data_IF_580896091784
#
_entry.id   IF_580896091784
#
_cell.length_a   1.000
_cell.length_b   1.000
_cell.length_c   1.000
_cell.angle_alpha   90.00
_cell.angle_beta   90.00
_cell.angle_gamma   90.00
#
_symmetry.space_group_name_H-M   'P 1'
#
loop_
_entity.id
_entity.type
_entity.pdbx_description
1 polymer ?
#
# COMPACT_ATOMS: atom_id res chain seq x y z
N UNK A 1 18.03 -28.85 12.53
CA UNK A 1 18.24 -27.65 13.19
C UNK A 1 18.01 -26.96 11.56
N UNK A 2 18.84 -26.98 10.94
CA UNK A 2 18.71 -26.00 9.48
C UNK A 2 17.50 -26.14 8.77
N UNK A 3 16.61 -27.02 8.79
CA UNK A 3 15.20 -26.75 8.41
C UNK A 3 14.26 -25.57 9.04
N UNK A 4 14.50 -25.87 10.31
CA UNK A 4 13.89 -24.96 11.26
C UNK A 4 14.00 -23.93 11.34
N UNK A 5 15.69 -23.17 10.77
CA UNK A 5 15.67 -21.62 10.39
C UNK A 5 15.15 -21.18 9.30
N UNK A 6 15.21 -22.39 8.42
CA UNK A 6 14.72 -21.55 6.86
C UNK A 6 13.25 -21.54 6.83
N UNK A 7 12.69 -22.11 7.62
CA UNK A 7 11.03 -22.26 8.12
C UNK A 7 10.47 -20.64 8.72
N UNK A 8 11.49 -20.13 9.42
CA UNK A 8 11.63 -19.15 10.48
C UNK A 8 11.66 -18.10 9.47
N UNK A 9 13.04 -18.12 8.76
CA UNK A 9 13.30 -16.93 8.02
C UNK A 9 12.06 -16.76 6.81
N UNK A 10 11.63 -17.61 6.26
CA UNK A 10 10.48 -17.92 5.57
C UNK A 10 9.26 -16.99 5.77
N UNK A 11 9.19 -17.45 6.74
CA UNK A 11 7.41 -16.75 8.24
C UNK A 11 7.91 -15.27 7.90
N UNK A 12 9.07 -14.77 8.86
CA UNK A 12 9.17 -13.41 8.68
C UNK A 12 9.51 -13.07 7.23
N UNK A 13 9.86 -13.05 5.77
CA UNK A 13 9.79 -12.56 5.44
C UNK A 13 8.12 -12.24 4.39
N UNK A 14 7.42 -13.63 4.89
CA UNK A 14 5.81 -13.78 4.19
C UNK A 14 4.93 -12.49 4.97
N UNK A 15 5.76 -12.32 6.14
CA UNK A 15 4.92 -11.49 7.53
C UNK A 15 5.46 -9.91 7.02
N UNK A 16 6.71 -9.61 6.61
CA UNK A 16 6.46 -7.93 6.47
C UNK A 16 6.42 -7.74 5.33
N UNK A 17 6.47 -8.99 3.79
CA UNK A 17 5.97 -8.68 2.95
C UNK A 17 4.72 -8.31 2.58
N UNK A 18 3.55 -9.13 3.23
CA UNK A 18 2.49 -9.25 3.41
C UNK A 18 2.10 -7.93 4.83
N UNK A 19 2.83 -7.08 5.28
CA UNK A 19 2.25 -5.69 5.86
C UNK A 19 3.13 -4.86 4.94
N UNK A 20 3.64 -4.91 4.25
CA UNK A 20 3.96 -4.19 2.99
C UNK A 20 3.01 -3.66 2.08
N UNK A 21 2.55 -4.83 1.83
CA UNK A 21 1.14 -4.76 0.82
C UNK A 21 -0.54 -4.57 1.54
N UNK A 22 -0.50 -5.23 2.69
CA UNK A 22 -2.06 -4.75 3.35
C UNK A 22 -1.88 -3.47 3.61
N UNK A 23 -0.81 -2.94 4.37
CA UNK A 23 -1.29 -0.99 4.79
C UNK A 23 -1.74 -0.30 4.24
N UNK A 24 -0.84 -0.22 2.62
CA UNK A 24 -1.27 0.47 1.66
C UNK A 24 -2.70 0.38 1.16
N UNK A 25 -3.20 -0.84 1.27
CA UNK A 25 -4.62 -1.54 0.52
C UNK A 25 -5.56 -0.76 1.88
N UNK A 26 -5.58 -0.81 2.72
CA UNK A 26 -6.22 -0.28 3.94
C UNK A 26 -6.18 1.33 3.68
N UNK A 27 -5.20 1.89 3.32
CA UNK A 27 -4.91 3.73 3.33
C UNK A 27 -6.06 3.82 1.99
N UNK A 28 -5.76 3.09 0.64
CA UNK A 28 -6.60 3.35 -0.57
C UNK A 28 -8.14 3.04 -0.19
N UNK A 29 -7.95 1.79 0.56
CA UNK A 29 -10.01 2.08 0.86
C UNK A 29 -10.55 3.14 1.31
N UNK A 30 -9.56 3.22 2.61
CA UNK A 30 -10.31 4.84 3.45
C UNK A 30 -10.25 6.16 2.43
N UNK A 31 -9.31 6.03 1.42
CA UNK A 31 -9.00 7.32 0.54
C UNK A 31 -10.65 6.76 -0.24
N UNK A 32 -10.66 5.56 -1.04
CA UNK A 32 -12.08 5.51 -1.91
C UNK A 32 -13.47 5.82 -1.29
N UNK A 33 -13.74 5.31 0.18
CA UNK A 33 -14.70 5.74 1.00
C UNK A 33 -15.08 7.20 1.20
N UNK A 34 -14.22 8.10 1.68
CA UNK A 34 -13.95 9.55 1.46
C UNK A 34 -14.30 10.30 -0.05
N UNK A 35 -13.59 9.79 -0.92
CA UNK A 35 -13.78 10.25 -2.19
C UNK A 35 -15.42 9.60 -3.09
N UNK A 36 -16.14 8.37 -1.98
CA UNK A 36 -17.42 8.28 -2.70
C UNK A 36 -18.31 9.28 -2.11
N UNK A 37 -18.43 9.57 -0.20
CA UNK A 37 -19.14 10.67 0.57
C UNK A 37 -19.02 11.79 0.17
N UNK A 38 -17.68 12.29 -0.23
CA UNK A 38 -17.62 13.81 -1.23
C UNK A 38 -18.06 13.66 -2.48
N UNK A 39 -18.24 12.59 -3.25
CA UNK A 39 -18.74 12.84 -4.73
C UNK A 39 -20.71 12.54 -4.20
N UNK A 40 -20.88 11.87 -3.12
CA UNK A 40 -22.14 12.10 -3.10
C UNK A 40 -22.89 13.14 -2.29
N UNK A 41 -22.34 14.16 -2.13
CA UNK A 41 -22.29 15.58 -1.10
C UNK A 41 -21.82 16.89 -2.15
N UNK A 42 -21.21 16.61 -3.42
CA UNK A 42 -21.11 17.36 -4.08
C UNK A 42 -20.87 17.20 -5.89
N UNK A 43 -21.47 16.24 -6.30
CA UNK A 43 -21.41 15.94 -7.56
C UNK A 43 -21.09 16.55 -9.07
N UNK A 44 -21.40 18.14 -9.05
CA UNK A 44 -20.32 19.70 -9.63
C UNK A 44 -19.40 19.13 -9.39
N UNK A 45 -18.66 18.71 -8.52
CA UNK A 45 -17.14 19.13 -8.06
C UNK A 45 -16.05 17.24 -8.41
N UNK A 46 -16.57 16.97 -9.14
CA UNK A 46 -16.37 15.59 -9.41
C UNK A 46 -14.66 15.48 -9.71
N UNK A 47 -14.73 16.23 -10.87
CA UNK A 47 -13.13 16.06 -11.27
C UNK A 47 -12.43 16.85 -10.41
N UNK A 48 -12.44 17.72 -10.07
CA UNK A 48 -11.42 18.13 -8.52
C UNK A 48 -11.38 17.24 -7.59
N UNK A 49 -12.42 16.62 -7.10
CA UNK A 49 -12.06 15.74 -5.88
C UNK A 49 -11.63 14.50 -6.47
N UNK A 50 -11.82 13.88 -7.83
CA UNK A 50 -10.89 12.91 -8.68
C UNK A 50 -9.62 13.01 -8.49
N UNK A 51 -9.24 14.59 -9.25
CA UNK A 51 -7.76 14.88 -9.41
C UNK A 51 -7.09 14.50 -7.96
N UNK A 52 -7.69 15.25 -6.99
CA UNK A 52 -7.34 15.35 -5.82
C UNK A 52 -6.48 13.88 -4.61
N UNK A 53 -7.94 13.17 -5.30
CA UNK A 53 -7.61 11.66 -4.89
C UNK A 53 -6.33 10.97 -5.95
N UNK A 54 -6.55 10.89 -7.15
CA UNK A 54 -5.35 10.87 -7.79
C UNK A 54 -3.91 11.04 -7.52
N UNK A 55 -3.86 12.20 -6.95
CA UNK A 55 -2.67 12.62 -6.56
C UNK A 55 -2.05 12.05 -5.17
N UNK A 56 -3.26 11.60 -4.31
CA UNK A 56 -2.60 10.61 -3.13
C UNK A 56 -2.54 9.50 -3.52
N UNK A 57 -3.20 8.81 -4.01
CA UNK A 57 -3.11 7.28 -4.97
C UNK A 57 -1.51 7.33 -5.21
N UNK A 58 -1.36 7.96 -6.42
CA UNK A 58 0.15 8.57 -6.53
C UNK A 58 0.89 8.05 -5.97
N UNK A 59 0.84 8.99 -4.83
CA UNK A 59 1.90 8.99 -3.84
C UNK A 59 2.23 7.91 -2.31
N UNK A 60 1.07 7.52 -2.16
CA UNK A 60 0.84 6.03 -1.81
C UNK A 60 1.73 5.27 -2.68
N UNK A 61 1.35 5.14 -4.13
CA UNK A 61 2.24 4.04 -4.90
C UNK A 61 3.43 4.17 -4.55
N UNK A 62 4.30 5.40 -4.82
CA UNK A 62 5.56 5.71 -4.63
C UNK A 62 5.89 5.04 -3.71
N UNK A 63 5.44 5.34 -2.13
CA UNK A 63 6.17 4.79 -1.37
C UNK A 63 5.87 3.44 -0.89
N UNK A 64 5.01 2.53 -1.43
CA UNK A 64 5.29 1.29 -1.85
C UNK A 64 6.04 0.81 -2.45
N UNK A 65 6.47 1.33 -3.62
CA UNK A 65 6.79 0.72 -4.39
C UNK A 65 8.91 0.73 -3.77
N UNK A 66 8.91 2.40 -3.28
CA UNK A 66 10.38 2.04 -2.77
C UNK A 66 10.31 1.41 -1.79
N UNK A 67 9.42 0.93 -0.64
CA UNK A 67 9.37 0.10 0.36
C UNK A 67 9.68 -1.65 -0.30
N UNK A 68 9.01 -1.82 -1.42
CA UNK A 68 9.23 -3.29 -1.80
C UNK A 68 10.97 -3.25 -2.73
N UNK A 69 11.33 -2.18 -3.12
CA UNK A 69 13.07 -2.33 -3.76
C UNK A 69 13.86 -2.26 -2.45
N UNK A 70 13.41 -1.67 -1.33
CA UNK A 70 13.89 -1.31 -0.20
C UNK A 70 14.37 -2.98 0.69
N UNK A 71 13.18 -3.83 0.58
CA UNK A 71 13.03 -5.01 0.83
C UNK A 71 13.17 -6.47 0.27
N UNK A 72 13.08 -5.53 -1.14
CA UNK A 72 14.31 -6.84 -2.21
C UNK A 72 15.87 -6.16 -2.31
N UNK A 73 16.43 -5.45 -1.77
CA UNK A 73 17.72 -5.05 -1.31
C UNK A 73 18.19 -5.59 -0.18
N UNK A 74 17.01 -5.97 1.17
CA UNK A 74 17.65 -6.40 2.38
C UNK A 74 17.79 -7.77 2.49
N UNK A 75 16.35 -8.44 1.29
CA UNK A 75 16.83 -9.95 1.23
C UNK A 75 17.53 -10.03 0.31
N UNK A 76 17.33 -9.71 -0.90
CA UNK A 76 18.37 -10.25 -1.49
C UNK A 76 20.38 -10.04 -1.78
N UNK A 77 20.26 -9.30 -0.94
CA UNK A 77 21.85 -9.29 -0.32
C UNK A 77 22.14 -10.23 0.40
#
# INVERSE_FOLDING_TARGET
MVAFSQWYETFIFGAIYSAIIIIPCIFIAIIGKNMITKLGTYPTKTPIIQMGVLVKLISIEFITFFLLIAFYQVFSA
#
